data_IF_930102574004
#
_entry.id   IF_930102574004
#
_cell.length_a   1.000
_cell.length_b   1.000
_cell.length_c   1.000
_cell.angle_alpha   90.00
_cell.angle_beta   90.00
_cell.angle_gamma   90.00
#
_symmetry.space_group_name_H-M   'P 1'
#
loop_
_entity.id
_entity.type
_entity.pdbx_description
1 polymer ?
#
# COMPACT_ATOMS: atom_id res chain seq x y z
N UNK A 1 -22.09 -1.94 5.33
CA UNK A 1 -21.68 -3.07 6.32
C UNK A 1 -20.83 -2.51 7.60
N UNK A 2 -21.24 -2.93 8.84
CA UNK A 2 -20.51 -2.72 10.05
C UNK A 2 -18.86 -4.63 10.01
N UNK A 3 -18.08 -3.81 10.17
CA UNK A 3 -16.85 -4.66 10.16
C UNK A 3 -17.44 -5.99 11.12
N UNK A 4 -17.03 -7.42 10.45
CA UNK A 4 -16.72 -8.26 11.29
C UNK A 4 -15.88 -8.05 12.72
N UNK A 5 -16.63 -8.24 14.12
CA UNK A 5 -15.63 -7.96 15.23
C UNK A 5 -14.37 -8.51 15.01
N UNK A 6 -13.73 -8.11 16.13
CA UNK A 6 -12.46 -8.98 16.12
C UNK A 6 -11.47 -9.41 14.94
N UNK A 7 -12.06 -9.09 14.01
CA UNK A 7 -11.13 -9.49 12.34
C UNK A 7 -10.98 -8.42 11.78
N UNK A 8 -9.28 -8.08 11.87
CA UNK A 8 -8.49 -7.23 10.81
C UNK A 8 -8.84 -7.33 9.52
N UNK A 9 -9.28 -5.86 9.12
CA UNK A 9 -9.20 -5.13 7.77
C UNK A 9 -11.00 -6.00 7.30
N UNK A 10 -11.88 -6.69 7.91
CA UNK A 10 -12.84 -7.49 7.39
C UNK A 10 -13.82 -7.01 6.74
N UNK A 11 -14.08 -5.75 6.25
CA UNK A 11 -14.94 -4.94 5.11
C UNK A 11 -13.90 -4.22 4.15
N UNK A 12 -12.87 -4.65 3.87
CA UNK A 12 -11.94 -4.53 2.61
C UNK A 12 -12.28 -5.19 1.74
N UNK A 13 -13.03 -4.61 0.25
CA UNK A 13 -13.01 -5.54 -0.37
C UNK A 13 -11.70 -5.34 -1.61
N UNK A 14 -11.76 -5.95 -2.28
CA UNK A 14 -10.57 -6.15 -3.44
C UNK A 14 -11.62 -5.54 -4.54
N UNK A 15 -10.87 -4.69 -5.01
CA UNK A 15 -11.45 -4.01 -6.53
C UNK A 15 -10.68 -4.13 -7.74
N UNK A 16 -11.24 -4.05 -8.76
CA UNK A 16 -12.28 -4.96 -9.18
C UNK A 16 -12.81 -6.52 -8.67
N UNK A 17 -13.79 -6.73 -7.81
CA UNK A 17 -13.97 -8.21 -7.33
C UNK A 17 -13.88 -8.82 -8.70
N UNK A 18 -13.88 -10.23 -7.75
CA UNK A 18 -13.44 -11.35 -8.76
C UNK A 18 -14.36 -11.82 -10.60
N UNK A 19 -15.55 -11.33 -9.83
CA UNK A 19 -17.19 -11.63 -10.66
C UNK A 19 -16.75 -10.71 -12.19
N UNK A 20 -16.13 -9.43 -11.26
CA UNK A 20 -15.75 -8.39 -12.72
C UNK A 20 -14.83 -8.20 -13.21
N UNK A 21 -13.73 -8.72 -12.46
CA UNK A 21 -12.34 -9.45 -12.88
C UNK A 21 -12.28 -10.56 -14.01
N UNK A 22 -13.41 -11.67 -13.82
CA UNK A 22 -13.43 -12.78 -15.25
C UNK A 22 -14.43 -12.35 -15.91
N UNK A 23 -15.09 -11.04 -15.77
CA UNK A 23 -16.06 -11.06 -16.95
C UNK A 23 -15.69 -9.31 -17.97
N UNK A 24 -14.79 -9.89 -19.25
CA UNK A 24 -14.75 -9.00 -19.98
C UNK A 24 -15.50 -8.09 -21.26
N UNK A 25 -16.58 -8.32 -20.73
CA UNK A 25 -18.08 -6.95 -20.50
C UNK A 25 -17.85 -5.70 -19.70
N UNK A 26 -17.06 -6.06 -18.50
CA UNK A 26 -17.14 -5.18 -17.56
C UNK A 26 -15.84 -4.12 -17.90
N UNK A 27 -15.37 -4.25 -18.63
CA UNK A 27 -14.04 -3.56 -19.43
C UNK A 27 -15.01 -2.01 -19.20
N UNK A 28 -15.60 -1.73 -19.86
CA UNK A 28 -15.69 -0.16 -20.50
C UNK A 28 -16.73 0.36 -19.04
N UNK A 29 -16.82 -0.37 -17.83
CA UNK A 29 -17.75 -0.07 -16.69
C UNK A 29 -16.51 0.59 -15.77
N UNK A 30 -15.31 -0.42 -16.20
CA UNK A 30 -14.37 -0.14 -15.30
C UNK A 30 -13.06 1.02 -15.86
N UNK A 31 -13.16 1.52 -16.97
CA UNK A 31 -12.78 2.31 -17.66
C UNK A 31 -13.73 3.95 -17.15
N UNK A 32 -15.10 3.55 -17.43
CA UNK A 32 -15.40 4.61 -16.81
C UNK A 32 -15.61 5.11 -15.43
N UNK A 33 -15.35 4.38 -14.46
CA UNK A 33 -14.82 4.25 -12.90
C UNK A 33 -13.68 5.14 -13.23
N UNK A 34 -12.62 4.45 -13.49
CA UNK A 34 -11.34 5.09 -13.53
C UNK A 34 -11.32 6.18 -14.00
N UNK A 35 -11.28 6.93 -15.24
CA UNK A 35 -11.56 8.01 -15.87
C UNK A 35 -12.42 9.12 -15.22
N UNK A 36 -13.67 8.31 -14.80
CA UNK A 36 -14.63 9.65 -13.85
C UNK A 36 -13.87 9.92 -12.46
N UNK A 37 -13.38 8.93 -11.54
CA UNK A 37 -12.63 9.83 -10.39
C UNK A 37 -11.46 10.01 -11.21
N UNK A 38 -10.31 9.85 -12.11
CA UNK A 38 -9.22 10.61 -12.31
C UNK A 38 -9.32 12.18 -13.12
N UNK A 39 -10.69 12.23 -14.07
CA UNK A 39 -10.96 13.10 -14.82
C UNK A 39 -11.41 14.37 -13.48
N UNK A 40 -11.98 14.34 -12.60
CA UNK A 40 -12.62 14.67 -11.48
C UNK A 40 -11.31 15.71 -11.09
N UNK A 41 -10.68 15.19 -11.16
CA UNK A 41 -9.17 15.62 -9.97
C UNK A 41 -8.00 15.60 -10.67
N UNK A 42 -8.28 15.66 -11.91
CA UNK A 42 -7.08 15.94 -13.24
C UNK A 42 -6.13 16.89 -13.00
N UNK A 43 -6.50 18.28 -12.68
CA UNK A 43 -5.60 18.49 -12.15
C UNK A 43 -5.41 19.69 -10.46
N UNK A 44 -6.04 19.11 -9.99
CA UNK A 44 -5.95 19.16 -8.55
C UNK A 44 -4.32 19.22 -7.77
N UNK A 45 -4.26 20.17 -7.69
CA UNK A 45 -2.96 19.90 -7.05
C UNK A 45 -2.51 19.64 -5.43
N UNK A 46 -3.77 19.29 -4.90
CA UNK A 46 -3.14 18.55 -3.71
C UNK A 46 -3.67 17.38 -3.77
N UNK A 47 -3.73 16.63 -4.84
CA UNK A 47 -3.34 15.08 -5.21
C UNK A 47 -1.92 14.95 -5.24
N UNK A 48 -1.61 14.03 -5.03
CA UNK A 48 0.43 14.15 -4.51
C UNK A 48 0.32 12.75 -5.90
N UNK A 49 -0.51 11.46 -5.82
CA UNK A 49 -0.25 10.98 -6.67
C UNK A 49 -1.39 9.71 -7.14
N UNK A 50 -1.10 9.12 -8.00
CA UNK A 50 -2.45 8.05 -8.37
C UNK A 50 -1.70 7.11 -8.17
N UNK A 51 -2.16 5.95 -6.73
CA UNK A 51 -2.18 4.47 -6.93
C UNK A 51 -2.93 3.93 -7.86
N UNK A 52 -2.89 4.01 -9.17
CA UNK A 52 -3.78 3.48 -10.11
C UNK A 52 -4.36 1.64 -9.31
N UNK A 53 -3.62 0.73 -8.91
CA UNK A 53 -4.13 -0.33 -8.09
C UNK A 53 -3.16 -1.36 -6.91
N UNK A 54 -3.83 -1.12 -6.01
CA UNK A 54 -2.94 -1.78 -4.91
C UNK A 54 -3.18 -3.09 -5.14
N UNK A 55 -1.36 -3.75 -4.66
CA UNK A 55 -1.66 -5.80 -4.71
C UNK A 55 -1.96 -6.29 -5.53
N UNK A 56 -1.98 -5.81 -7.05
CA UNK A 56 -2.89 -6.67 -8.03
C UNK A 56 -3.28 -7.73 -8.24
N UNK A 57 -2.15 -8.84 -7.43
CA UNK A 57 -2.18 -10.52 -7.77
C UNK A 57 -2.38 -11.43 -6.42
N UNK A 58 -2.61 -9.88 -5.35
CA UNK A 58 -2.56 -10.41 -3.69
C UNK A 58 -3.94 -11.09 -3.78
N UNK A 59 -3.82 -12.45 -3.40
CA UNK A 59 -4.87 -13.59 -2.88
C UNK A 59 -5.80 -13.57 -1.89
N UNK A 60 -4.74 -12.74 -1.02
CA UNK A 60 -5.62 -12.18 0.39
C UNK A 60 -5.87 -13.78 1.52
N UNK A 61 -4.91 -14.47 1.26
CA UNK A 61 -4.64 -15.77 1.87
C UNK A 61 -4.78 -15.75 4.06
N UNK A 62 -6.08 -15.80 4.29
CA UNK A 62 -7.33 -16.67 3.99
C UNK A 62 -8.14 -16.33 3.67
N UNK A 63 -8.34 -14.45 3.96
CA UNK A 63 -9.54 -14.06 3.96
C UNK A 63 -10.21 -14.22 2.49
N UNK A 64 -9.60 -14.27 1.09
CA UNK A 64 -10.16 -14.12 0.03
C UNK A 64 -10.35 -15.29 -0.46
N UNK A 65 -9.28 -15.89 -0.78
CA UNK A 65 -8.54 -17.29 -1.50
C UNK A 65 -9.55 -18.24 -2.16
N UNK A 66 -10.64 -18.31 -1.42
CA UNK A 66 -11.36 -19.54 -1.69
C UNK A 66 -12.63 -18.63 -2.87
N UNK A 67 -12.61 -16.85 -3.26
CA UNK A 67 -13.74 -16.87 -4.01
C UNK A 67 -12.59 -15.88 -5.16
N UNK A 68 -11.49 -15.54 -5.35
CA UNK A 68 -10.62 -15.24 -6.27
C UNK A 68 -10.71 -16.27 -7.21
N UNK A 69 -10.60 -15.57 -8.42
CA UNK A 69 -9.63 -16.70 -9.90
C UNK A 69 -8.65 -17.41 -9.34
N UNK A 70 -8.97 -18.67 -9.73
CA UNK A 70 -7.57 -19.19 -9.45
C UNK A 70 -6.37 -18.40 -10.76
N UNK A 71 -6.80 -17.81 -12.02
CA UNK A 71 -5.80 -17.55 -13.04
C UNK A 71 -5.63 -16.21 -12.82
N UNK A 72 -6.37 -15.42 -11.40
CA UNK A 72 -6.09 -13.93 -10.93
C UNK A 72 -5.08 -13.22 -11.91
N UNK A 73 -3.57 -13.72 -11.80
CA UNK A 73 -2.55 -12.91 -12.47
C UNK A 73 -2.72 -12.80 -13.56
N UNK A 74 -3.14 -13.66 -15.10
CA UNK A 74 -3.65 -13.41 -15.79
C UNK A 74 -4.42 -12.83 -16.70
N UNK A 75 -5.84 -12.33 -15.48
CA UNK A 75 -6.68 -11.32 -15.39
C UNK A 75 -6.54 -9.81 -15.28
N UNK A 76 -5.66 -9.36 -13.99
CA UNK A 76 -5.14 -8.52 -13.49
C UNK A 76 -4.06 -7.75 -14.63
N UNK A 77 -2.71 -8.66 -15.33
CA UNK A 77 -1.43 -8.01 -15.77
C UNK A 77 -2.26 -7.48 -16.84
N UNK A 78 -3.34 -7.39 -17.73
CA UNK A 78 -3.72 -6.81 -18.73
C UNK A 78 -4.02 -5.53 -18.64
N UNK A 79 -5.46 -5.78 -17.35
CA UNK A 79 -6.24 -4.64 -16.96
C UNK A 79 -5.36 -3.58 -16.03
N UNK A 80 -4.11 -3.83 -15.36
CA UNK A 80 -3.08 -3.11 -14.78
C UNK A 80 -2.62 -2.41 -15.99
N UNK A 81 -2.17 -2.50 -17.24
CA UNK A 81 -1.83 -1.72 -18.11
C UNK A 81 -2.73 -0.87 -18.59
N UNK A 82 -4.24 -1.54 -18.94
CA UNK A 82 -5.04 -0.32 -19.19
C UNK A 82 -5.41 0.40 -18.18
N UNK A 83 -5.29 0.11 -16.89
CA UNK A 83 -5.55 1.18 -15.70
C UNK A 83 -4.57 2.36 -15.74
N UNK A 84 -3.31 2.43 -16.10
CA UNK A 84 -2.81 3.24 -16.20
C UNK A 84 -2.88 4.14 -17.38
N UNK A 85 -3.08 3.45 -18.78
CA UNK A 85 -3.46 3.75 -19.75
C UNK A 85 -4.62 4.89 -19.79
N UNK A 86 -5.64 4.44 -19.28
CA UNK A 86 -6.82 5.14 -18.69
C UNK A 86 -6.96 6.51 -17.62
N UNK A 87 -5.91 6.00 -16.33
CA UNK A 87 -5.66 7.66 -15.89
C UNK A 87 -4.52 8.50 -16.58
N UNK A 88 -3.74 7.94 -17.54
CA UNK A 88 -3.15 8.79 -18.54
C UNK A 88 -4.33 9.63 -19.19
N UNK A 89 -5.20 8.88 -19.91
CA UNK A 89 -5.73 9.35 -21.37
C UNK A 89 -6.97 10.09 -20.54
N UNK A 90 -7.71 9.98 -18.97
CA UNK A 90 -8.61 10.81 -18.25
C UNK A 90 -7.98 12.58 -18.22
N UNK A 91 -6.41 12.76 -18.22
CA UNK A 91 -5.85 13.85 -18.27
C UNK A 91 -5.26 14.09 -17.18
N UNK A 92 -4.83 12.84 -16.06
CA UNK A 92 -4.07 13.03 -15.08
C UNK A 92 -2.40 13.50 -14.65
N UNK A 93 -2.74 14.71 -14.48
CA UNK A 93 -1.43 15.56 -14.88
C UNK A 93 -0.41 15.22 -12.75
N UNK A 94 -0.88 14.54 -11.81
CA UNK A 94 -0.20 13.72 -11.43
C UNK A 94 0.43 12.70 -11.49
N UNK A 95 1.98 12.37 -10.87
CA UNK A 95 2.14 10.96 -11.21
C UNK A 95 1.72 9.71 -10.67
N UNK A 96 2.11 8.78 -11.55
CA UNK A 96 1.03 7.58 -11.67
C UNK A 96 1.96 6.15 -10.53
N UNK A 97 1.28 5.75 -9.98
CA UNK A 97 2.10 4.24 -9.84
C UNK A 97 1.12 2.82 -9.50
N UNK A 98 1.99 1.45 -9.05
CA UNK A 98 1.29 0.97 -8.51
C UNK A 98 2.23 0.05 -7.41
N UNK A 99 1.96 -0.01 -6.57
CA UNK A 99 2.74 -0.63 -5.47
C UNK A 99 3.85 -2.26 -6.00
N UNK A 100 4.60 -2.14 -5.59
CA UNK A 100 5.76 -3.38 -5.54
C UNK A 100 5.67 -4.20 -3.84
N UNK A 101 4.84 -5.29 -4.37
CA UNK A 101 5.13 -6.04 -2.64
C UNK A 101 5.36 -7.52 -2.42
N UNK A 102 5.93 -8.22 -3.47
CA UNK A 102 6.02 -9.64 -3.84
C UNK A 102 7.59 -9.98 -3.82
N UNK A 103 8.11 -9.73 -5.03
CA UNK A 103 9.37 -10.35 -4.81
C UNK A 103 10.85 -9.78 -4.14
N UNK A 104 11.60 -10.65 -3.35
CA UNK A 104 12.51 -10.12 -2.21
C UNK A 104 13.61 -9.13 -2.94
N UNK A 105 13.82 -9.30 -4.58
CA UNK A 105 14.53 -8.60 -5.19
C UNK A 105 14.01 -7.61 -6.59
N UNK A 106 13.67 -6.17 -6.57
CA UNK A 106 13.75 -5.50 -7.84
C UNK A 106 14.58 -5.16 -8.36
N UNK A 107 15.65 -5.42 -8.17
CA UNK A 107 17.12 -4.27 -8.84
C UNK A 107 17.43 -4.67 -10.56
N UNK A 108 16.37 -5.65 -11.09
CA UNK A 108 16.70 -6.11 -12.23
C UNK A 108 15.38 -6.94 -13.13
N UNK A 109 15.16 -5.84 -14.28
CA UNK A 109 13.71 -5.56 -14.76
C UNK A 109 14.28 -7.31 -15.57
N UNK A 110 14.87 -7.67 -16.23
CA UNK A 110 14.60 -9.22 -16.61
C UNK A 110 14.46 -9.95 -15.71
N UNK A 111 14.75 -10.08 -14.33
CA UNK A 111 14.33 -10.98 -12.96
C UNK A 111 12.77 -10.76 -12.30
N UNK A 112 12.05 -9.70 -12.67
CA UNK A 112 11.07 -9.00 -12.36
C UNK A 112 10.16 -10.69 -13.20
N UNK A 113 8.53 -10.54 -12.26
CA UNK A 113 7.72 -11.01 -12.57
C UNK A 113 6.88 -10.35 -13.76
N UNK A 114 5.93 -10.53 -14.90
CA UNK A 114 5.60 -9.37 -15.65
C UNK A 114 4.80 -8.47 -15.27
N UNK A 115 4.30 -8.80 -13.67
CA UNK A 115 3.35 -7.71 -13.60
C UNK A 115 4.51 -6.89 -12.83
N UNK A 116 5.02 -7.10 -11.82
CA UNK A 116 6.36 -6.07 -11.30
C UNK A 116 6.88 -5.36 -12.57
N UNK A 117 7.11 -5.85 -13.31
CA UNK A 117 7.80 -5.30 -14.56
C UNK A 117 6.59 -4.37 -15.05
N UNK A 118 5.07 -3.90 -15.41
CA UNK A 118 4.16 -3.53 -15.63
C UNK A 118 4.46 -2.07 -14.56
N UNK A 119 4.50 -2.17 -13.27
CA UNK A 119 4.34 -1.52 -12.27
C UNK A 119 5.72 -0.77 -12.48
N UNK A 120 7.19 -1.28 -12.43
CA UNK A 120 8.32 -0.69 -12.66
C UNK A 120 7.93 0.40 -14.28
N UNK A 121 7.56 -0.23 -15.24
CA UNK A 121 7.82 0.14 -16.49
C UNK A 121 6.54 1.91 -16.33
N UNK A 122 5.48 1.30 -15.78
CA UNK A 122 4.46 2.21 -16.26
C UNK A 122 3.98 3.13 -15.58
N UNK A 123 4.88 3.00 -13.75
CA UNK A 123 4.90 4.57 -13.10
C UNK A 123 5.92 5.42 -13.13
N UNK A 124 5.56 6.68 -12.91
CA UNK A 124 5.83 7.71 -12.68
C UNK A 124 7.19 7.92 -11.41
N UNK A 125 6.73 7.20 -10.92
CA UNK A 125 7.00 7.32 -9.70
C UNK A 125 7.42 5.91 -8.66
N UNK A 126 7.95 5.13 -8.23
CA UNK A 126 8.11 3.95 -8.03
C UNK A 126 7.83 3.68 -6.40
N UNK A 127 6.69 2.91 -6.48
CA UNK A 127 6.54 2.79 -4.68
C UNK A 127 6.33 1.03 -4.87
N UNK A 128 6.34 0.71 -3.27
CA UNK A 128 6.92 -0.37 -2.82
C UNK A 128 6.30 -0.96 -0.92
N UNK A 129 5.59 -2.20 -0.78
CA UNK A 129 5.27 -2.28 0.02
C UNK A 129 6.10 -3.25 0.96
N UNK A 130 6.32 -2.60 2.24
CA UNK A 130 6.81 -3.50 3.69
C UNK A 130 6.50 -3.50 4.83
N UNK A 131 6.48 -4.69 5.47
CA UNK A 131 5.74 -5.25 6.28
C UNK A 131 7.14 -6.23 7.10
N UNK A 132 7.96 -5.80 6.85
CA UNK A 132 9.49 -6.44 7.40
C UNK A 132 10.33 -5.37 8.31
N UNK A 133 11.53 -6.15 8.82
CA UNK A 133 11.91 -5.09 9.65
C UNK A 133 13.17 -4.25 8.55
N UNK A 134 13.65 -3.21 9.33
CA UNK A 134 14.74 -2.24 8.87
C UNK A 134 15.47 -2.61 7.83
N UNK A 135 16.15 -3.55 7.80
CA UNK A 135 17.13 -4.17 6.85
C UNK A 135 16.58 -4.60 5.88
N UNK A 136 15.09 -5.28 5.87
CA UNK A 136 14.58 -5.93 4.29
C UNK A 136 13.72 -4.05 3.90
N UNK A 137 13.49 -3.12 4.96
CA UNK A 137 13.22 -2.26 4.07
C UNK A 137 13.98 -1.47 3.16
N UNK A 138 15.78 -1.14 3.92
CA UNK A 138 16.98 -0.64 2.95
C UNK A 138 16.87 -1.59 1.83
N UNK A 139 16.85 -3.11 1.97
CA UNK A 139 17.23 -3.58 0.34
C UNK A 139 16.01 -3.16 0.02
N UNK A 140 14.99 -3.35 0.15
CA UNK A 140 13.70 -2.82 -0.92
C UNK A 140 13.66 -1.57 -1.77
N UNK A 141 14.83 -0.55 -0.50
CA UNK A 141 15.18 0.44 -1.28
C UNK A 141 15.95 1.20 -2.21
N UNK A 142 17.14 -0.03 -1.79
CA UNK A 142 18.33 0.31 -2.52
C UNK A 142 18.04 -0.61 -3.98
N UNK A 143 17.28 -2.00 -3.91
CA UNK A 143 16.86 -2.37 -4.99
C UNK A 143 16.52 -1.38 -5.96
N UNK A 144 15.71 -0.55 -5.65
CA UNK A 144 14.40 0.15 -6.45
C UNK A 144 15.51 1.65 -7.37
N UNK A 145 16.49 1.99 -6.00
CA UNK A 145 17.18 2.86 -6.60
C UNK A 145 18.26 2.57 -7.94
N UNK A 146 18.04 2.15 -8.63
CA UNK A 146 18.56 1.62 -9.91
C UNK A 146 17.36 2.73 -11.19
N UNK A 147 16.54 2.32 -11.03
CA UNK A 147 15.41 3.01 -11.69
C UNK A 147 15.30 4.35 -12.16
N UNK A 148 16.27 4.94 -10.99
CA UNK A 148 16.43 7.07 -11.28
C UNK A 148 15.04 7.77 -11.08
N UNK A 149 14.15 7.03 -10.43
CA UNK A 149 12.74 7.61 -10.16
C UNK A 149 12.19 7.92 -8.97
N UNK A 150 11.73 8.82 -8.35
CA UNK A 150 11.34 8.74 -6.87
C UNK A 150 10.67 7.75 -6.75
N UNK A 151 10.96 7.34 -5.45
CA UNK A 151 10.68 6.41 -4.23
C UNK A 151 9.84 6.49 -3.39
N UNK A 152 8.70 6.34 -3.16
CA UNK A 152 7.46 6.11 -2.09
C UNK A 152 7.32 4.27 -1.33
N UNK A 153 7.41 4.04 -0.25
CA UNK A 153 6.85 3.22 0.63
C UNK A 153 5.50 4.06 0.70
N UNK A 154 4.58 2.84 -0.54
CA UNK A 154 2.97 3.71 0.13
C UNK A 154 2.17 2.64 1.32
N UNK A 155 3.00 1.09 1.49
CA UNK A 155 2.24 0.73 3.02
C UNK A 155 3.34 -0.18 3.76
N UNK A 156 3.45 0.66 5.04
CA UNK A 156 3.99 -0.38 6.35
C UNK A 156 3.94 -0.56 7.30
N UNK A 157 4.68 -1.39 8.22
CA UNK A 157 4.29 -1.20 9.28
C UNK A 157 3.45 -2.19 10.16
N UNK A 158 4.02 -3.55 10.17
CA UNK A 158 3.41 -4.64 11.25
C UNK A 158 4.10 -5.09 12.47
N UNK A 159 3.99 -4.19 13.86
CA UNK A 159 4.96 -4.41 14.63
C UNK A 159 5.68 -6.05 15.01
N UNK A 160 4.23 -6.83 15.18
CA UNK A 160 4.30 -8.55 15.36
C UNK A 160 5.73 -8.95 14.49
N UNK A 161 6.01 -8.22 13.10
CA UNK A 161 6.80 -8.91 12.26
C UNK A 161 8.49 -7.79 12.32
N UNK A 162 8.18 -7.11 13.39
CA UNK A 162 9.48 -6.11 13.92
C UNK A 162 9.73 -4.98 12.99
N UNK A 163 8.37 -4.94 11.90
CA UNK A 163 8.28 -3.92 10.77
C UNK A 163 8.00 -2.59 11.58
N UNK A 164 8.52 -1.53 12.09
CA UNK A 164 8.43 -0.44 13.49
C UNK A 164 8.60 1.13 12.80
N UNK A 165 8.12 1.96 13.34
CA UNK A 165 8.55 3.15 13.16
C UNK A 165 9.92 3.61 13.32
N UNK A 166 10.43 2.89 14.91
CA UNK A 166 12.07 3.30 14.78
C UNK A 166 13.03 1.95 13.93
N UNK A 167 12.28 1.64 13.30
CA UNK A 167 13.29 0.33 12.15
C UNK A 167 13.56 1.31 10.87
N UNK A 168 11.91 1.37 10.47
CA UNK A 168 11.81 2.47 8.56
C UNK A 168 11.58 3.14 8.77
N UNK A 169 11.68 3.96 9.19
CA UNK A 169 11.66 5.94 9.16
C UNK A 169 12.82 6.09 9.14
N UNK A 170 14.02 6.03 9.90
CA UNK A 170 15.31 6.17 9.97
C UNK A 170 15.73 5.93 8.51
N UNK A 171 15.61 4.95 8.05
CA UNK A 171 16.38 3.96 6.88
C UNK A 171 15.50 5.62 5.46
N UNK A 172 14.05 5.02 5.71
CA UNK A 172 13.35 6.59 4.70
C UNK A 172 13.58 7.59 4.82
N UNK A 173 14.34 8.46 6.06
CA UNK A 173 14.98 9.58 6.01
C UNK A 173 16.52 9.66 5.31
N UNK A 174 16.98 8.64 5.63
CA UNK A 174 18.51 8.39 4.99
C UNK A 174 18.66 8.53 3.63
N UNK A 175 17.33 7.90 3.15
CA UNK A 175 17.31 7.58 1.44
C UNK A 175 16.22 8.93 0.65
N UNK A 176 16.00 9.60 1.79
CA UNK A 176 15.04 10.51 0.94
C UNK A 176 13.60 9.63 0.63
N UNK A 177 13.12 8.80 1.17
CA UNK A 177 12.15 8.08 0.80
C UNK A 177 10.74 8.63 1.54
N UNK A 178 9.89 8.74 0.81
CA UNK A 178 8.23 9.34 1.82
C UNK A 178 7.83 7.64 1.80
N UNK A 179 7.52 7.62 3.26
CA UNK A 179 6.20 6.28 3.72
C UNK A 179 5.08 6.39 4.09
N UNK A 180 4.01 5.91 4.19
CA UNK A 180 2.71 5.91 4.36
C UNK A 180 2.67 4.87 5.27
N UNK A 181 1.84 4.90 6.48
CA UNK A 181 1.48 4.03 7.08
C UNK A 181 0.14 3.29 6.66
N UNK A 182 0.45 1.88 7.06
CA UNK A 182 -1.05 1.42 6.93
C UNK A 182 -1.68 1.49 8.06
N UNK A 183 -3.07 1.99 7.91
CA UNK A 183 -4.29 2.27 9.08
C UNK A 183 -3.56 3.57 10.28
N UNK A 184 -4.18 4.07 11.23
CA UNK A 184 -3.56 5.69 11.86
C UNK A 184 -4.42 5.56 13.09
N UNK A 185 -6.06 5.42 12.89
CA UNK A 185 -6.64 5.30 14.54
C UNK A 185 -7.20 3.97 14.33
N UNK A 186 -7.97 3.24 15.38
CA UNK A 186 -8.27 2.34 16.27
C UNK A 186 -9.78 2.85 15.92
N UNK A 187 -10.09 1.93 14.43
CA UNK A 187 -11.61 2.77 13.65
C UNK A 187 -12.39 1.59 13.12
N UNK A 188 -12.90 1.59 12.59
CA UNK A 188 -14.06 0.47 12.07
C UNK A 188 -13.16 -0.35 10.96
N UNK A 189 -12.06 0.08 10.60
CA UNK A 189 -11.19 -1.04 9.95
C UNK A 189 -10.23 -2.38 10.76
N UNK A 190 -10.65 -1.61 11.77
CA UNK A 190 -9.79 -2.99 13.18
C UNK A 190 -7.87 -3.43 12.51
N UNK A 191 -7.54 -2.36 12.23
CA UNK A 191 -6.40 -2.77 12.00
C UNK A 191 -5.41 -2.59 12.69
N UNK A 192 -5.30 -2.81 13.96
CA UNK A 192 -5.11 -2.75 15.73
C UNK A 192 -4.48 -3.94 15.54
N UNK A 193 -5.67 -4.83 14.96
CA UNK A 193 -5.73 -6.43 14.95
C UNK A 193 -5.06 -7.12 14.17
N UNK A 194 -3.78 -8.25 14.13
CA UNK A 194 -2.93 -8.99 13.53
C UNK A 194 -3.90 -9.69 12.94
N UNK A 195 -3.35 -10.33 11.61
CA UNK A 195 -3.72 -10.73 10.58
C UNK A 195 -4.39 -12.44 11.19
N UNK A 196 -4.02 -12.44 11.84
CA UNK A 196 -4.22 -13.82 12.70
C UNK A 196 -5.43 -13.59 13.11
N UNK A 197 -6.07 -12.52 13.24
CA UNK A 197 -8.08 -12.12 13.49
C UNK A 197 -8.17 -13.02 12.51
N UNK A 198 -8.07 -13.60 11.13
CA UNK A 198 -9.14 -14.16 10.52
C UNK A 198 -8.95 -15.62 10.83
N UNK A 199 -8.04 -16.49 11.14
CA UNK A 199 -8.21 -17.50 12.41
C UNK A 199 -8.96 -17.66 13.35
N UNK A 200 -8.61 -16.49 14.35
CA UNK A 200 -8.87 -16.30 15.39
C UNK A 200 -9.39 -14.89 16.06
N UNK A 201 -10.44 -15.01 15.91
CA UNK A 201 -10.79 -13.68 16.30
C UNK A 201 -10.97 -12.58 17.18
N UNK A 202 -10.35 -11.59 17.50
CA UNK A 202 -10.35 -10.62 19.53
C UNK A 202 -11.78 -10.40 19.48
N UNK A 203 -12.38 -11.22 20.29
CA UNK A 203 -13.76 -10.96 20.84
C UNK A 203 -13.57 -11.02 22.38
N UNK A 204 -14.54 -10.69 22.49
CA UNK A 204 -14.79 -10.58 24.21
C UNK A 204 -14.04 -9.63 25.26
N UNK A 205 -13.77 -9.33 24.84
CA UNK A 205 -12.74 -8.16 25.38
C UNK A 205 -11.38 -8.55 25.06
N UNK A 206 -10.80 -9.73 24.20
CA UNK A 206 -9.14 -10.05 24.13
C UNK A 206 -8.69 -9.06 23.16
N UNK A 207 -7.58 -8.32 23.66
CA UNK A 207 -6.79 -7.43 22.87
C UNK A 207 -5.54 -8.28 22.62
N UNK A 208 -4.91 -7.66 21.26
CA UNK A 208 -3.54 -8.43 21.10
C UNK A 208 -2.47 -8.10 21.93
N UNK A 209 -1.28 -8.86 22.06
CA UNK A 209 -0.27 -8.07 22.95
C UNK A 209 0.63 -7.25 22.48
N UNK A 210 0.43 -7.12 21.13
CA UNK A 210 0.75 -5.15 20.28
C UNK A 210 -0.28 -5.47 19.29
N UNK A 211 0.01 -4.10 19.10
CA UNK A 211 -1.28 -3.47 17.98
C UNK A 211 -0.51 -3.97 16.70
N UNK A 212 -0.97 -3.59 15.85
CA UNK A 212 -0.60 -4.24 14.66
C UNK A 212 -0.01 -3.27 13.86
N UNK A 213 -1.21 -2.18 13.33
CA UNK A 213 -0.52 -1.06 12.22
C UNK A 213 -1.31 0.36 13.25
N UNK A 214 -2.01 0.54 13.79
CA UNK A 214 -2.74 1.79 14.29
C UNK A 214 -1.81 2.83 15.20
N UNK A 215 -1.77 4.03 14.78
CA UNK A 215 -0.68 4.85 16.04
C UNK A 215 -1.13 5.84 16.85
N UNK A 216 -3.24 5.65 17.21
CA UNK A 216 -3.68 6.36 17.63
C UNK A 216 -5.00 5.26 18.40
N UNK A 217 -5.47 5.75 19.59
CA UNK A 217 -6.58 4.62 19.82
C UNK A 217 -8.26 5.88 19.38
N UNK A 218 -9.24 5.11 19.96
CA UNK A 218 -10.22 5.73 19.81
C UNK A 218 -10.17 7.39 20.32
N UNK A 219 -9.93 7.55 21.18
CA UNK A 219 -10.05 9.11 21.50
C UNK A 219 -8.31 10.21 21.15
N UNK A 220 -7.97 9.61 20.51
CA UNK A 220 -6.62 10.17 19.87
C UNK A 220 -5.48 10.14 20.41
N UNK A 221 -5.74 9.26 21.85
CA UNK A 221 -4.24 9.25 22.52
C UNK A 221 -3.33 8.49 21.77
N UNK A 222 -2.27 8.66 21.63
CA UNK A 222 -1.23 7.59 21.01
C UNK A 222 -0.91 6.18 21.74
N UNK A 223 -0.67 5.11 20.81
CA UNK A 223 -0.67 3.81 21.44
C UNK A 223 0.58 3.40 21.93
N UNK A 224 1.90 4.35 21.19
CA UNK A 224 2.77 4.16 21.76
C UNK A 224 3.45 5.62 21.83
N UNK A 225 3.49 6.47 22.43
CA UNK A 225 3.98 7.96 22.77
C UNK A 225 5.25 8.14 22.13
N UNK A 226 5.99 6.95 22.16
CA UNK A 226 7.63 7.41 21.90
C UNK A 226 7.50 6.95 20.30
N UNK A 227 6.55 6.60 19.91
CA UNK A 227 6.25 6.68 18.14
C UNK A 227 6.43 8.03 17.23
N UNK A 228 4.79 8.50 18.47
CA UNK A 228 4.36 9.99 17.62
C UNK A 228 5.92 10.65 17.89
N UNK A 229 6.38 10.44 19.40
CA UNK A 229 7.91 11.74 19.61
C UNK A 229 8.78 11.52 18.23
N UNK A 230 9.16 10.01 18.31
CA UNK A 230 9.86 10.00 17.03
C UNK A 230 9.18 10.53 15.84
N UNK A 231 8.28 10.05 15.39
CA UNK A 231 7.83 10.86 13.86
C UNK A 231 7.99 12.38 13.57
N UNK A 232 7.14 12.95 14.86
CA UNK A 232 7.47 14.57 14.94
C UNK A 232 9.09 14.61 14.98
N UNK A 233 9.56 13.92 15.40
CA UNK A 233 11.46 14.24 15.49
C UNK A 233 11.91 14.27 13.84
N UNK A 234 11.19 12.75 13.53
CA UNK A 234 11.85 13.04 12.40
C UNK A 234 11.58 13.57 11.24
N UNK A 235 10.13 13.89 11.23
CA UNK A 235 9.44 14.92 10.67
C UNK A 235 10.15 16.36 10.15
N UNK A 236 10.92 17.08 11.44
CA UNK A 236 11.41 18.41 11.38
C UNK A 236 12.80 17.92 11.41
N UNK A 237 13.46 17.10 11.28
CA UNK A 237 14.84 16.39 10.71
C UNK A 237 14.22 16.64 9.27
N UNK A 238 13.51 16.01 8.80
CA UNK A 238 13.54 15.98 7.14
C UNK A 238 13.37 17.25 6.31
N UNK A 239 12.37 18.57 7.30
CA UNK A 239 12.51 19.78 6.72
C UNK A 239 13.85 20.62 7.07
N UNK A 240 14.39 20.25 8.10
CA UNK A 240 15.54 20.79 8.35
C UNK A 240 16.23 20.47 6.67
N UNK A 241 16.44 19.55 6.61
CA UNK A 241 17.06 18.67 5.59
C UNK A 241 17.18 19.44 4.06
N UNK A 242 15.68 19.69 3.76
CA UNK A 242 14.82 19.97 3.18
C UNK A 242 15.41 21.24 2.44
N UNK A 243 15.80 22.75 3.95
CA UNK A 243 16.35 23.63 3.48
C UNK A 243 17.80 23.84 3.40
N UNK A 244 18.38 23.13 4.24
CA UNK A 244 19.93 23.28 3.60
C UNK A 244 20.30 22.55 2.26
N UNK A 245 19.45 21.95 1.37
CA UNK A 245 20.23 21.57 -0.01
C UNK A 245 19.34 22.22 -0.90
#
# INVERSE_FOLDING_TARGET
RAPKPGVHNSGWVQGPGAKALADPSQAARLEAYLKGVVGAFANDTRVLAWDVWNEPDNMNDPAYVKVEPRNKVDLVLPLLKQSFAWARAAGATQPLTSGLWKSPDWSKLEKLTPLERVQIEESDVISFHNYEGADSFRARIVSLQGYKRPILCTEYMARGNNSTFEGSLPVALEYGVAAINWGLVQGKTQTHLPWDSWRQAYTGGREPKIWFHEVFRTDGAPYRPEETKLIRMLTDKAKAKKKAG
#
